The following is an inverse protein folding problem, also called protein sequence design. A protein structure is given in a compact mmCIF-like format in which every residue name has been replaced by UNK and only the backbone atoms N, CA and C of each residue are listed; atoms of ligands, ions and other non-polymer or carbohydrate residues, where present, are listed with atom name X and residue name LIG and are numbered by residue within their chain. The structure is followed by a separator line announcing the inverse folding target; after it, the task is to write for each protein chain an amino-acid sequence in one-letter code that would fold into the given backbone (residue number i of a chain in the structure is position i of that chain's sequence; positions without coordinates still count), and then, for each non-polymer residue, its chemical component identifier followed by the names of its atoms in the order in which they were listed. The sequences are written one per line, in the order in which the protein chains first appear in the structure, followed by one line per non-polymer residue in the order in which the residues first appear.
data_IF_714165783967
#
_entry.id   IF_714165783967
#
_cell.length_a   1.000
_cell.length_b   1.000
_cell.length_c   1.000
_cell.angle_alpha   90.00
_cell.angle_beta   90.00
_cell.angle_gamma   90.00
#
_symmetry.space_group_name_H-M   'P 1'
#
loop_
_entity.id
_entity.type
_entity.pdbx_description
1 polymer ?
#
# COMPACT_ATOMS: atom_id res chain seq x y z
N UNK A 1 5.93 12.56 -29.99
CA UNK A 1 6.47 11.01 -29.79
C UNK A 1 7.48 11.08 -28.64
N UNK A 2 6.92 10.71 -27.44
CA UNK A 2 7.95 9.97 -26.71
C UNK A 2 9.22 9.04 -26.85
N UNK A 3 9.91 9.62 -26.76
CA UNK A 3 11.55 8.43 -26.95
C UNK A 3 11.54 7.36 -26.23
N UNK A 4 11.86 6.33 -26.84
CA UNK A 4 12.45 4.82 -25.94
C UNK A 4 12.40 5.07 -24.58
N UNK A 5 11.85 4.56 -23.55
CA UNK A 5 12.58 4.80 -21.98
C UNK A 5 13.58 3.93 -21.99
N UNK A 6 14.54 4.90 -21.17
CA UNK A 6 15.59 4.27 -20.79
C UNK A 6 15.11 3.10 -19.88
N UNK A 7 15.62 1.84 -20.49
CA UNK A 7 15.56 0.63 -19.88
C UNK A 7 16.66 -0.11 -18.71
N UNK A 8 17.34 1.06 -18.71
CA UNK A 8 18.78 0.34 -17.66
C UNK A 8 18.21 1.61 -15.88
N UNK A 9 17.12 2.85 -15.98
CA UNK A 9 17.16 2.92 -14.74
C UNK A 9 16.77 2.52 -14.01
N UNK A 10 17.25 2.36 -12.38
CA UNK A 10 16.62 1.90 -11.13
C UNK A 10 14.91 2.62 -10.69
N UNK A 11 15.70 4.08 -11.53
CA UNK A 11 14.29 5.33 -10.58
C UNK A 11 12.83 5.06 -10.67
N UNK A 12 12.19 5.13 -10.37
CA UNK A 12 10.77 5.16 -10.62
C UNK A 12 9.85 6.81 -9.95
N UNK A 13 9.69 7.75 -10.62
CA UNK A 13 9.36 8.59 -10.27
C UNK A 13 7.68 8.85 -10.68
N UNK A 14 7.34 8.03 -10.99
CA UNK A 14 5.47 8.26 -11.94
C UNK A 14 5.52 9.25 -12.65
N UNK A 15 6.46 9.09 -13.97
CA UNK A 15 6.85 10.25 -14.80
C UNK A 15 7.81 9.55 -15.70
N UNK A 16 8.72 9.84 -16.10
CA UNK A 16 10.10 9.87 -17.79
C UNK A 16 10.00 8.77 -16.74
N UNK A 17 10.64 7.97 -15.52
CA UNK A 17 11.28 6.63 -15.37
C UNK A 17 10.20 5.20 -14.99
N UNK A 18 9.38 5.78 -15.27
CA UNK A 18 7.95 4.51 -14.93
C UNK A 18 7.68 4.46 -13.29
N UNK A 19 6.69 3.75 -12.96
CA UNK A 19 5.87 4.00 -12.10
C UNK A 19 6.15 2.42 -10.60
N UNK A 20 5.71 3.20 -9.60
CA UNK A 20 5.79 1.70 -8.78
C UNK A 20 4.62 0.61 -9.05
N UNK A 21 3.52 1.27 -9.37
CA UNK A 21 2.43 0.70 -9.79
C UNK A 21 2.58 -0.30 -10.95
N UNK A 22 3.61 -0.07 -11.89
CA UNK A 22 4.02 -0.75 -13.32
C UNK A 22 5.07 -2.39 -12.40
N UNK A 23 5.83 -1.85 -12.10
CA UNK A 23 6.89 -2.23 -11.10
C UNK A 23 5.95 -3.48 -10.26
N UNK A 24 4.92 -3.22 -9.20
CA UNK A 24 4.30 -4.22 -8.81
C UNK A 24 3.81 -5.23 -9.68
N UNK A 25 3.07 -4.31 -10.54
CA UNK A 25 2.49 -5.50 -11.61
C UNK A 25 3.30 -6.66 -12.61
N UNK A 26 4.46 -6.09 -12.68
CA UNK A 26 5.27 -7.12 -13.32
C UNK A 26 5.96 -7.94 -12.57
N UNK A 27 6.23 -7.68 -11.31
CA UNK A 27 7.14 -8.74 -10.26
C UNK A 27 6.19 -9.23 -9.58
N UNK A 28 4.84 -8.71 -8.97
CA UNK A 28 4.04 -9.95 -8.20
C UNK A 28 3.58 -11.01 -9.41
N UNK A 29 3.49 -12.09 -8.86
CA UNK A 29 3.33 -13.56 -9.01
C UNK A 29 2.48 -14.02 -8.34
N UNK A 30 1.73 -15.20 -8.68
CA UNK A 30 0.64 -16.28 -7.83
C UNK A 30 2.29 -16.86 -7.36
N UNK A 31 1.50 -16.85 -5.56
CA UNK A 31 1.86 -17.27 -4.67
C UNK A 31 3.34 -16.49 -4.45
N UNK A 32 3.43 -15.01 -4.31
CA UNK A 32 4.45 -14.24 -3.88
C UNK A 32 4.08 -14.07 -2.36
N UNK A 33 4.89 -13.95 -1.68
CA UNK A 33 4.44 -13.55 -0.30
C UNK A 33 5.66 -11.89 -0.25
N UNK A 34 4.47 -11.24 0.22
CA UNK A 34 4.67 -9.49 -0.04
C UNK A 34 5.33 -9.11 1.50
N UNK A 35 6.14 -8.12 1.33
CA UNK A 35 6.30 -7.79 2.86
C UNK A 35 6.48 -5.94 2.53
N UNK A 36 5.42 -5.33 3.05
CA UNK A 36 4.88 -3.73 2.34
C UNK A 36 5.29 -3.01 3.70
N UNK A 37 5.80 -1.80 3.62
CA UNK A 37 5.58 -0.65 4.33
C UNK A 37 4.70 0.76 3.50
N UNK A 38 4.21 1.29 3.94
CA UNK A 38 3.13 2.50 4.06
C UNK A 38 2.40 2.83 4.35
N UNK A 39 2.56 4.32 4.54
CA UNK A 39 1.92 5.44 5.69
C UNK A 39 0.55 5.25 5.37
N UNK A 40 -0.39 5.28 3.86
CA UNK A 40 -1.41 4.99 3.47
C UNK A 40 -1.39 3.50 2.54
N UNK A 41 -3.18 3.06 2.63
CA UNK A 41 -3.54 1.74 2.32
C UNK A 41 -4.71 2.44 1.54
N UNK A 42 -5.00 2.66 0.11
CA UNK A 42 -6.33 2.88 -0.53
C UNK A 42 -7.07 1.75 -1.18
N UNK A 43 -8.83 1.77 -0.86
CA UNK A 43 -9.01 0.50 -1.47
C UNK A 43 -9.21 1.00 -3.03
N UNK A 44 -8.74 1.50 -3.74
CA UNK A 44 -8.48 2.34 -5.11
C UNK A 44 -7.62 1.67 -5.89
N UNK A 45 -6.36 1.81 -4.59
CA UNK A 45 -5.00 1.47 -5.09
C UNK A 45 -4.71 -0.22 -5.15
N UNK A 46 -5.84 -0.69 -4.14
CA UNK A 46 -6.02 -2.44 -3.72
C UNK A 46 -6.59 -2.58 -5.51
N UNK A 47 -8.03 -2.15 -6.05
CA UNK A 47 -8.48 -2.15 -7.21
C UNK A 47 -7.86 -2.28 -8.21
N UNK A 48 -7.37 -1.63 -8.09
CA UNK A 48 -6.11 -1.22 -9.21
C UNK A 48 -5.03 -2.61 -9.84
N UNK A 49 -4.67 -3.00 -8.57
CA UNK A 49 -4.08 -4.40 -8.21
C UNK A 49 -4.34 -5.25 -7.88
N UNK A 50 -5.94 -5.51 -7.70
CA UNK A 50 -6.29 -6.48 -7.64
C UNK A 50 -6.43 -8.11 -8.46
N UNK A 51 -5.96 -7.91 -9.52
CA UNK A 51 -6.34 -8.80 -10.52
C UNK A 51 -4.26 -10.29 -10.25
N UNK A 52 -3.43 -8.86 -9.53
CA UNK A 52 -2.12 -9.45 -9.66
C UNK A 52 -2.34 -9.82 -7.51
N UNK A 53 -2.99 -9.47 -7.26
CA UNK A 53 -2.79 -9.44 -5.60
C UNK A 53 -3.76 -10.86 -5.47
N UNK A 54 -4.55 -11.59 -6.44
CA UNK A 54 -6.10 -11.98 -5.47
C UNK A 54 -5.12 -13.27 -5.59
N UNK A 55 -4.10 -13.34 -6.22
CA UNK A 55 -3.14 -15.05 -6.43
C UNK A 55 -1.99 -15.29 -5.82
N UNK A 56 -1.79 -13.96 -5.00
CA UNK A 56 -1.12 -14.07 -4.01
C UNK A 56 -0.63 -15.71 -3.13
N UNK A 57 0.57 -15.76 -1.70
CA UNK A 57 0.16 -16.22 -0.92
C UNK A 57 -0.25 -15.26 0.47
N UNK A 58 0.61 -14.62 0.36
CA UNK A 58 0.28 -13.58 1.61
C UNK A 58 0.95 -12.22 1.46
N UNK A 59 0.11 -11.27 2.14
CA UNK A 59 0.96 -9.42 2.56
C UNK A 59 0.71 -9.65 3.89
N UNK A 60 2.09 -8.99 4.29
CA UNK A 60 2.01 -8.48 5.72
C UNK A 60 2.41 -6.73 5.26
N UNK A 61 1.50 -6.47 6.11
CA UNK A 61 1.59 -4.89 5.30
C UNK A 61 1.96 -3.77 6.35
N UNK A 62 3.00 -2.90 7.19
CA UNK A 62 3.43 -2.48 7.76
C UNK A 62 3.23 -0.92 7.62
N UNK A 63 1.72 -0.38 8.91
CA UNK A 63 1.70 1.07 8.52
C UNK A 63 2.69 1.53 9.33
N UNK A 64 3.49 3.46 8.42
CA UNK A 64 4.36 3.23 9.36
C UNK A 64 4.57 4.60 10.25
N UNK A 65 3.21 4.69 10.55
CA UNK A 65 2.68 5.92 11.70
C UNK A 65 1.70 5.23 12.22
N UNK A 66 1.41 5.46 13.59
CA UNK A 66 0.00 5.11 14.23
C UNK A 66 -0.87 5.87 13.97
N UNK A 67 -0.87 6.65 12.55
CA UNK A 67 -2.34 8.00 12.17
C UNK A 67 -3.45 6.71 11.78
N UNK A 68 -3.64 5.55 11.08
CA UNK A 68 -4.50 5.20 10.64
C UNK A 68 -5.43 5.23 11.63
N UNK A 69 -5.31 4.96 13.06
CA UNK A 69 -6.70 4.46 13.65
C UNK A 69 -7.05 5.85 14.39
N UNK A 70 -6.10 6.92 14.89
CA UNK A 70 -6.41 7.77 15.71
C UNK A 70 -7.03 9.03 16.01
N UNK A 71 -8.03 8.82 13.93
CA UNK A 71 -8.78 9.99 13.82
C UNK A 71 -10.26 9.57 13.59
N UNK A 72 -10.90 8.29 14.22
CA UNK A 72 -11.99 7.89 14.34
C UNK A 72 -12.70 8.73 15.74
N UNK A 73 -12.60 9.86 15.67
CA UNK A 73 -13.41 10.94 16.45
C UNK A 73 -14.10 11.12 16.10
N UNK A 74 -15.54 11.35 15.55
CA UNK A 74 -16.76 12.08 14.57
C UNK A 74 -16.94 13.39 15.53
N UNK A 75 -16.16 13.74 16.33
CA UNK A 75 -16.75 15.25 17.40
C UNK A 75 -15.48 16.16 16.85
N UNK A 76 -13.97 15.63 16.23
CA UNK A 76 -13.05 16.11 16.25
C UNK A 76 -12.73 16.57 14.55
N UNK A 77 -13.37 17.69 14.23
CA UNK A 77 -13.25 18.31 12.75
C UNK A 77 -11.68 18.75 12.55
N UNK A 78 -10.89 17.98 12.64
CA UNK A 78 -9.41 18.14 12.09
C UNK A 78 -9.33 17.66 10.70
N UNK A 79 -10.52 18.15 9.56
CA UNK A 79 -10.33 17.56 8.08
C UNK A 79 -8.97 17.60 7.47
N UNK A 80 -8.13 17.14 7.90
CA UNK A 80 -6.92 17.32 7.45
C UNK A 80 -6.01 16.30 7.61
N UNK A 81 -6.17 15.09 6.99
CA UNK A 81 -4.96 13.81 6.33
C UNK A 81 -5.87 12.12 6.63
N UNK A 82 -7.00 12.36 6.72
CA UNK A 82 -7.87 11.19 5.62
C UNK A 82 -7.51 11.09 4.37
N UNK A 83 -6.73 10.42 3.81
CA UNK A 83 -6.97 9.39 2.70
C UNK A 83 -6.39 8.55 2.04
N UNK A 84 -7.63 7.73 2.56
CA UNK A 84 -7.95 6.40 1.98
C UNK A 84 -8.85 6.38 0.98
N UNK A 85 -8.94 7.89 0.56
CA UNK A 85 -9.58 8.40 -0.69
C UNK A 85 -8.67 9.18 -1.41
N UNK A 86 -8.33 9.11 -2.80
CA UNK A 86 -7.68 9.86 -3.50
C UNK A 86 -8.16 11.09 -4.16
N UNK A 87 -7.74 12.34 -3.45
CA UNK A 87 -8.63 13.74 -3.62
C UNK A 87 -7.85 13.70 -5.11
N UNK A 88 -9.35 13.43 -6.03
CA UNK A 88 -9.48 12.98 -7.35
C UNK A 88 -10.48 12.18 -7.94
N UNK A 89 -10.35 10.96 -6.90
CA UNK A 89 -11.24 9.81 -7.58
C UNK A 89 -12.89 10.13 -6.42
N UNK A 90 -13.16 11.04 -6.46
CA UNK A 90 -14.59 11.39 -5.54
C UNK A 90 -15.62 10.85 -6.43
N UNK A 91 -15.64 11.27 -8.25
CA UNK A 91 -16.36 10.96 -8.81
C UNK A 91 -17.05 10.04 -8.71
N UNK A 92 -16.65 8.33 -8.64
CA UNK A 92 -17.09 7.25 -8.69
C UNK A 92 -18.37 6.86 -8.16
N UNK A 93 -19.31 6.48 -8.34
CA UNK A 93 -20.68 6.59 -8.02
C UNK A 93 -20.29 5.26 -6.81
N UNK A 94 -20.75 5.74 -5.49
CA UNK A 94 -20.99 5.22 -4.15
C UNK A 94 -21.15 3.52 -4.25
N UNK A 95 -22.11 3.44 -4.90
CA UNK A 95 -22.55 1.53 -5.41
C UNK A 95 -21.16 0.83 -5.87
N UNK A 96 -20.10 1.36 -7.03
CA UNK A 96 -18.71 1.26 -6.65
C UNK A 96 -17.50 1.04 -5.99
N UNK A 97 -17.71 2.28 -4.89
CA UNK A 97 -17.06 1.96 -3.73
C UNK A 97 -17.39 0.93 -2.75
N UNK A 98 -18.42 0.77 -2.67
CA UNK A 98 -19.28 -0.12 -1.84
C UNK A 98 -18.58 -1.61 -1.85
N UNK A 99 -18.52 -1.78 -3.57
CA UNK A 99 -18.36 -3.09 -4.10
C UNK A 99 -16.44 -3.41 -3.67
N UNK A 100 -15.86 -2.07 -3.76
CA UNK A 100 -14.23 -2.41 -3.48
C UNK A 100 -14.18 -2.20 -2.61
N UNK A 101 -14.91 -1.70 -1.12
CA UNK A 101 -14.37 -1.16 -0.11
C UNK A 101 -14.64 -3.19 0.17
N UNK A 102 -16.09 -3.70 0.09
CA UNK A 102 -16.37 -4.78 0.14
C UNK A 102 -15.14 -6.19 0.29
N UNK A 103 -14.60 -6.12 -1.02
CA UNK A 103 -13.64 -6.99 -1.87
C UNK A 103 -12.38 -6.50 -0.98
N UNK A 104 -12.40 -5.83 -1.00
CA UNK A 104 -10.94 -5.21 -0.58
C UNK A 104 -11.29 -5.85 1.05
N UNK A 105 -12.03 -6.34 1.62
CA UNK A 105 -12.21 -6.50 3.14
C UNK A 105 -12.10 -7.92 3.46
N UNK A 106 -12.62 -8.60 1.79
CA UNK A 106 -12.74 -9.93 1.99
C UNK A 106 -11.24 -10.45 2.08
N UNK A 107 -10.53 -9.99 0.64
CA UNK A 107 -8.92 -9.75 0.54
C UNK A 107 -8.24 -9.87 1.38
N UNK A 108 -8.35 -8.54 2.20
CA UNK A 108 -7.70 -8.68 3.79
C UNK A 108 -7.69 -9.70 4.85
N UNK A 109 -8.73 -10.11 4.99
CA UNK A 109 -9.50 -11.57 5.96
C UNK A 109 -8.60 -12.58 5.61
N UNK A 110 -8.11 -12.76 4.16
CA UNK A 110 -8.12 -13.94 3.42
C UNK A 110 -6.58 -13.92 3.20
N UNK A 111 -5.71 -13.22 2.58
CA UNK A 111 -4.62 -13.02 2.35
C UNK A 111 -3.39 -11.87 2.84
N UNK A 112 -3.87 -11.01 4.18
CA UNK A 112 -2.97 -10.22 4.52
C UNK A 112 -3.07 -10.05 6.60
N UNK A 113 -2.19 -9.91 6.62
CA UNK A 113 -1.96 -9.29 8.10
C UNK A 113 -1.47 -7.71 7.85
N UNK A 114 -1.57 -7.14 8.79
CA UNK A 114 -1.75 -5.18 9.24
C UNK A 114 -1.38 -5.08 10.51
N UNK A 115 0.07 -4.47 10.31
CA UNK A 115 0.22 -3.80 11.25
C UNK A 115 0.39 -2.39 11.35
N UNK A 116 0.87 -1.89 12.61
CA UNK A 116 1.18 -0.36 12.10
C UNK A 116 1.77 0.16 13.58
N UNK A 117 3.14 0.73 13.00
CA UNK A 117 4.02 1.21 13.99
C UNK A 117 3.34 1.93 15.39
N UNK A 118 3.75 1.99 16.39
CA UNK A 118 3.05 2.60 17.30
C UNK A 118 3.47 3.88 18.10
N UNK A 119 4.60 4.21 17.68
CA UNK A 119 5.51 5.41 17.63
C UNK A 119 5.77 6.46 16.44
N UNK A 120 5.15 7.45 16.90
CA UNK A 120 4.99 8.59 15.91
C UNK A 120 6.21 9.11 15.21
N UNK A 121 6.15 9.45 13.89
CA UNK A 121 7.49 9.73 12.94
C UNK A 121 8.48 8.66 13.20
N UNK A 122 8.33 7.79 13.58
CA UNK A 122 9.21 6.63 13.42
C UNK A 122 9.98 6.28 12.22
N UNK A 123 9.00 6.05 11.21
CA UNK A 123 9.13 5.08 9.77
C UNK A 123 8.40 6.02 8.73
N UNK A 124 8.92 6.73 8.03
CA UNK A 124 8.19 7.46 6.62
C UNK A 124 9.13 6.81 5.45
N UNK A 125 9.91 6.10 5.10
CA UNK A 125 10.41 5.27 3.92
C UNK A 125 9.16 4.22 3.70
N UNK A 126 9.04 4.43 2.54
CA UNK A 126 8.09 2.99 1.91
C UNK A 126 8.62 2.22 1.47
N UNK A 127 8.15 0.92 1.28
CA UNK A 127 9.36 -0.41 1.15
C UNK A 127 8.34 -1.35 0.35
N UNK A 128 8.67 -2.01 -0.86
CA UNK A 128 7.76 -2.64 -1.16
C UNK A 128 8.77 -4.02 -1.81
N UNK A 129 8.37 -5.40 -0.86
CA UNK A 129 9.53 -6.64 -0.93
C UNK A 129 8.60 -7.52 -1.40
N UNK A 130 9.23 -8.43 -2.38
CA UNK A 130 8.26 -9.17 -3.06
C UNK A 130 8.99 -10.00 -3.29
N UNK A 131 8.57 -11.60 -2.37
CA UNK A 131 9.01 -12.92 -2.58
C UNK A 131 8.84 -13.66 -3.47
N UNK A 132 9.45 -13.96 -4.45
CA UNK A 132 9.01 -15.40 -5.54
C UNK A 132 9.34 -16.41 -5.15
N UNK A 133 8.94 -17.41 -4.85
CA UNK A 133 10.36 -18.45 -4.41
C UNK A 133 11.64 -18.09 -4.17
N UNK A 134 12.69 -18.50 -4.64
CA UNK A 134 13.87 -17.93 -4.44
C UNK A 134 14.56 -17.10 -5.08
N UNK A 135 13.41 -15.73 -5.48
CA UNK A 135 13.85 -14.76 -6.35
C UNK A 135 13.60 -13.34 -5.60
N UNK A 136 14.44 -12.39 -5.01
CA UNK A 136 13.58 -11.89 -4.09
C UNK A 136 13.89 -9.66 -4.98
N UNK A 137 12.56 -8.99 -4.98
CA UNK A 137 12.51 -7.95 -5.97
C UNK A 137 12.25 -6.87 -4.98
N UNK A 138 12.47 -5.77 -4.40
CA UNK A 138 12.44 -4.53 -3.68
C UNK A 138 12.35 -3.36 -4.53
N UNK A 139 11.82 -2.62 -4.69
CA UNK A 139 11.94 -1.15 -4.82
C UNK A 139 11.37 -0.55 -3.17
N UNK A 140 12.27 1.07 -2.48
CA UNK A 140 12.15 2.05 -2.20
C UNK A 140 12.20 3.04 -2.59
N UNK A 141 11.51 3.84 -1.53
CA UNK A 141 11.34 5.52 -1.59
C UNK A 141 9.94 6.30 -0.81
N UNK A 142 9.23 7.08 -1.54
CA UNK A 142 8.43 7.86 -1.02
C UNK A 142 7.05 7.70 -1.64
N UNK A 143 6.40 6.27 -2.26
CA UNK A 143 5.34 6.66 -3.14
C UNK A 143 4.35 5.45 -1.84
N UNK A 144 3.46 6.10 -1.24
CA UNK A 144 2.09 5.49 -0.90
C UNK A 144 1.42 4.24 -1.54
N UNK A 145 1.14 3.51 -0.89
CA UNK A 145 -0.19 2.42 -1.31
C UNK A 145 -1.60 3.19 -1.57
N UNK A 146 -1.37 4.35 -2.48
CA UNK A 146 -2.38 5.14 -2.92
C UNK A 146 -2.15 5.27 -4.81
N UNK A 147 -3.62 5.04 -5.33
CA UNK A 147 -3.61 5.38 -7.21
C UNK A 147 -2.48 6.39 -7.46
N UNK A 148 -2.49 7.38 -6.69
CA UNK A 148 -1.88 8.80 -7.44
C UNK A 148 -0.08 8.44 -6.43
N UNK A 149 0.13 7.68 -5.52
CA UNK A 149 1.35 7.51 -4.93
C UNK A 149 1.95 6.25 -5.79
N UNK A 150 1.48 4.96 -6.12
CA UNK A 150 1.93 3.99 -7.20
C UNK A 150 2.04 4.71 -8.42
N UNK A 151 1.47 5.68 -9.10
CA UNK A 151 1.62 6.21 -10.29
C UNK A 151 0.61 5.60 -11.32
N UNK A 152 -0.46 5.00 -10.47
CA UNK A 152 -1.60 4.28 -11.24
C UNK A 152 -2.71 5.15 -11.61
N UNK A 153 -2.18 6.41 -11.09
CA UNK A 153 -3.45 7.70 -11.74
C UNK A 153 -3.19 8.39 -13.17
N UNK A 154 -4.11 9.67 -13.38
CA UNK A 154 -4.00 10.39 -14.24
C UNK A 154 -3.20 11.75 -13.42
N UNK A 155 -3.09 11.92 -12.40
CA UNK A 155 -2.74 12.96 -11.79
C UNK A 155 -1.88 12.21 -10.48
N UNK A 156 -0.70 11.80 -11.39
CA UNK A 156 0.56 11.47 -10.94
C UNK A 156 1.69 11.91 -9.50
N UNK A 157 1.84 11.90 -8.43
CA UNK A 157 2.79 12.13 -7.75
C UNK A 157 4.06 12.47 -8.27
N UNK A 158 5.05 13.47 -7.90
CA UNK A 158 6.70 13.47 -8.51
C UNK A 158 6.60 12.83 -7.04
N UNK A 159 7.25 11.11 -7.05
CA UNK A 159 7.90 10.73 -6.18
C UNK A 159 9.15 10.38 -6.17
N UNK A 160 10.04 9.53 -5.55
CA UNK A 160 11.24 8.96 -6.26
C UNK A 160 11.56 7.83 -5.00
N UNK A 161 12.04 6.97 -5.98
CA UNK A 161 12.06 6.10 -5.24
C UNK A 161 13.33 5.00 -6.79
N UNK A 162 13.76 4.21 -6.25
CA UNK A 162 15.04 3.24 -6.34
C UNK A 162 14.68 1.87 -6.51
N UNK A 163 14.89 1.49 -7.27
CA UNK A 163 14.93 -0.72 -7.50
C UNK A 163 16.06 -1.08 -6.70
N UNK A 164 16.02 -1.49 -6.40
CA UNK A 164 17.48 -2.38 -5.15
C UNK A 164 17.52 -3.42 -6.51
N UNK A 165 18.61 -3.65 -6.62
CA UNK A 165 19.37 -4.25 -8.15
C UNK A 165 20.10 -5.88 -7.14
N UNK A 166 20.97 -4.97 -5.78
CA UNK A 166 21.82 -5.71 -5.24
C UNK A 166 21.01 -6.94 -4.65
N UNK A 167 21.22 -7.55 -4.66
CA UNK A 167 21.07 -9.01 -3.45
C UNK A 167 20.98 -9.03 -2.15
N UNK A 168 22.24 -8.24 -1.77
CA UNK A 168 22.61 -8.09 -0.62
C UNK A 168 21.65 -7.25 -0.09
N UNK A 169 21.19 -5.96 -0.75
CA UNK A 169 20.45 -5.49 0.13
C UNK A 169 19.04 -5.73 0.13
N UNK A 170 18.46 -6.19 -0.67
CA UNK A 170 17.23 -7.26 -0.95
C UNK A 170 16.78 -8.29 0.22
N UNK A 171 17.77 -8.77 0.86
CA UNK A 171 17.87 -9.45 1.63
C UNK A 171 17.63 -9.17 3.15
N UNK A 172 18.97 -7.69 2.97
CA UNK A 172 19.07 -7.03 4.54
C UNK A 172 17.91 -6.21 4.57
N UNK A 173 17.03 -5.84 3.38
CA UNK A 173 15.88 -4.90 3.44
C UNK A 173 14.94 -6.34 4.16
N UNK A 174 14.74 -7.23 3.21
CA UNK A 174 14.08 -8.40 4.16
C UNK A 174 13.64 -8.61 5.77
N UNK A 175 15.36 -8.50 6.10
CA UNK A 175 15.75 -8.89 7.65
C UNK A 175 15.02 -7.63 8.57
N UNK A 176 15.42 -6.50 7.80
CA UNK A 176 15.11 -5.33 8.59
C UNK A 176 13.71 -5.22 8.46
N UNK A 177 13.02 -5.94 7.82
CA UNK A 177 11.01 -5.81 7.98
C UNK A 177 10.91 -6.43 8.87
N UNK A 178 11.51 -8.07 8.74
CA UNK A 178 10.96 -8.89 9.90
C UNK A 178 11.55 -8.55 11.31
N UNK A 179 12.54 -7.67 11.69
CA UNK A 179 12.86 -7.27 12.55
C UNK A 179 12.28 -6.18 13.46
N UNK A 180 11.58 -5.35 12.48
CA UNK A 180 10.57 -4.22 13.12
C UNK A 180 9.19 -5.14 12.98
N UNK A 181 8.89 -6.17 11.68
CA UNK A 181 7.48 -6.75 12.36
C UNK A 181 7.20 -7.24 13.38
N UNK A 182 8.41 -8.26 14.01
CA UNK A 182 8.04 -8.88 14.63
C UNK A 182 8.16 -7.93 16.24
N UNK A 183 8.88 -6.53 16.17
CA UNK A 183 8.97 -6.59 17.42
C UNK A 183 7.84 -5.77 17.83
N UNK A 184 7.16 -6.60 19.08
CA UNK A 184 6.21 -6.27 19.90
C UNK A 184 6.07 -5.20 20.77
N UNK A 185 7.50 -4.20 20.92
CA UNK A 185 7.38 -2.70 21.45
C UNK A 185 7.22 -1.95 20.27
N UNK A 186 7.55 -1.88 18.95
CA UNK A 186 7.46 -1.18 17.63
C UNK A 186 6.25 -0.93 17.66
N UNK A 187 5.95 -2.53 17.06
CA UNK A 187 4.16 -2.87 16.42
C UNK A 187 3.14 -3.46 17.89
N UNK A 188 1.98 -2.54 16.67
CA UNK A 188 0.89 -3.64 17.08
C UNK A 188 -0.15 -4.14 15.70
N UNK A 189 -0.96 -5.38 16.06
CA UNK A 189 -2.22 -5.72 14.85
C UNK A 189 -3.19 -4.52 14.98
N UNK A 190 -3.23 -4.52 13.94
CA UNK A 190 -4.58 -3.87 13.44
C UNK A 190 -5.40 -3.68 12.62
N UNK A 191 -5.52 -5.34 12.10
CA UNK A 191 -5.77 -5.58 11.14
C UNK A 191 -7.71 -5.88 11.38
N UNK A 192 -7.80 -6.45 12.94
CA UNK A 192 -9.18 -6.01 12.59
C UNK A 192 -10.20 -4.30 13.03
N UNK A 193 -8.91 -3.63 13.39
CA UNK A 193 -9.55 -2.20 13.39
C UNK A 193 -9.74 -1.65 11.60
N UNK A 194 -8.60 -2.15 11.09
CA UNK A 194 -8.79 -1.80 9.49
C UNK A 194 -10.37 -2.48 9.14
N UNK A 195 -10.30 -3.74 8.93
CA UNK A 195 -11.39 -4.41 8.77
C UNK A 195 -12.94 -3.52 9.23
N UNK A 196 -12.94 -2.89 10.75
CA UNK A 196 -14.12 -2.52 10.77
C UNK A 196 -14.45 -1.32 10.68
N UNK A 197 -13.57 -0.42 9.89
CA UNK A 197 -13.26 0.09 8.87
C UNK A 197 -13.70 0.54 7.63
N UNK A 198 -12.99 -0.60 6.72
CA UNK A 198 -14.09 -0.92 5.56
C UNK A 198 -14.95 -1.29 5.19
N UNK A 199 -15.63 -2.03 6.64
CA UNK A 199 -17.16 -2.23 7.08
C UNK A 199 -18.22 -0.64 6.98
N UNK A 200 -17.51 0.23 7.69
CA UNK A 200 -18.30 1.34 7.81
C UNK A 200 -18.67 1.99 6.26
N UNK A 201 -17.16 1.65 5.51
CA UNK A 201 -17.74 2.28 3.94
C UNK A 201 -18.33 1.75 3.43
N UNK A 202 -18.57 0.23 3.61
CA UNK A 202 -19.94 -0.94 2.79
C UNK A 202 -21.11 -0.86 3.22
N UNK A 203 -21.09 -0.93 4.69
CA UNK A 203 -22.24 -1.15 5.02
C UNK A 203 -23.55 -0.40 5.49
N UNK A 204 -23.40 1.27 5.15
CA UNK A 204 -24.39 2.16 4.92
C UNK A 204 -25.33 2.06 6.45
N UNK A 205 -25.40 3.41 7.22
CA UNK A 205 -26.18 3.23 7.97
C UNK A 205 -27.50 4.08 6.64
N UNK A 206 -28.73 3.42 6.29
CA UNK A 206 -29.25 4.17 6.22
C UNK A 206 -30.07 5.05 7.77
N UNK A 207 -29.98 6.58 7.58
CA UNK A 207 -30.88 7.70 8.25
C UNK A 207 -32.19 7.20 8.41
N UNK A 208 -32.50 6.95 9.87
CA UNK A 208 -33.75 6.71 9.58
C UNK A 208 -34.46 8.01 9.29
#
# INVERSE_FOLDING_TARGET
MASPQNSTSGIRDNRNYGSVGDYLKEYIQPNSELSFVSAYFTVYAFNQLKDHLKDIDKLRFLFGEPSFLKQIDPEKTDKKSFKIEDDGLSLMNRLSQKRVARECADWIREKAEVRSIKIPNFLHGKLYHIQNDRVENAILGSSNFTVNGLGLGNARNVELNLIVDSDRDRKDLKRWFEDVWESKDIVEDVKEEVLEYLKQIYADYSPE
#
